data_IF_136666065519
#
_entry.id   IF_136666065519
#
_cell.length_a   1.000
_cell.length_b   1.000
_cell.length_c   1.000
_cell.angle_alpha   90.00
_cell.angle_beta   90.00
_cell.angle_gamma   90.00
#
_symmetry.space_group_name_H-M   'P 1'
#
loop_
_entity.id
_entity.type
_entity.pdbx_description
1 polymer ?
#
# COMPACT_ATOMS: atom_id res chain seq x y z
N UNK A 1 15.33 18.99 2.14
CA UNK A 1 14.30 17.31 2.90
C UNK A 1 14.23 16.78 0.59
N UNK A 2 14.22 15.71 0.25
CA UNK A 2 14.04 15.33 -0.54
C UNK A 2 13.05 14.10 -0.39
N UNK A 3 11.50 14.11 -1.31
CA UNK A 3 10.51 13.06 -1.48
C UNK A 3 10.64 12.55 -2.16
N UNK A 4 10.51 11.21 -1.75
CA UNK A 4 10.22 9.40 -2.64
C UNK A 4 9.01 9.32 -2.78
N UNK A 5 7.97 9.42 -3.82
CA UNK A 5 6.68 8.40 -3.51
C UNK A 5 7.35 6.98 -4.31
N UNK A 6 6.38 6.34 -3.97
CA UNK A 6 6.95 4.54 -3.78
C UNK A 6 5.69 4.15 -4.07
N UNK A 7 5.27 4.38 -5.04
CA UNK A 7 3.71 3.65 -5.62
C UNK A 7 3.91 2.06 -5.83
N UNK A 8 2.65 1.59 -6.00
CA UNK A 8 2.51 0.61 -6.74
C UNK A 8 0.61 -0.16 -6.54
N UNK A 9 0.57 -1.28 -7.27
CA UNK A 9 -1.00 -2.12 -6.94
C UNK A 9 -1.11 -2.01 -5.77
N UNK A 10 -2.26 -2.93 -5.09
CA UNK A 10 -3.00 -3.51 -4.50
C UNK A 10 -1.71 -4.96 -4.15
N UNK A 11 -0.87 -5.21 -2.89
CA UNK A 11 -0.52 -5.83 -3.00
C UNK A 11 1.28 -6.21 -2.93
N UNK A 12 1.33 -5.02 -4.31
CA UNK A 12 2.96 -4.99 -5.26
C UNK A 12 3.86 -5.11 -4.20
N UNK A 13 4.02 -5.29 -2.56
CA UNK A 13 5.28 -5.28 -1.91
C UNK A 13 6.04 -4.11 -1.64
N UNK A 14 5.32 -3.02 -1.50
CA UNK A 14 5.86 -1.76 -1.63
C UNK A 14 6.73 -1.64 -0.43
N UNK A 15 5.51 -1.60 1.34
CA UNK A 15 5.99 -1.49 2.27
C UNK A 15 7.76 -2.47 2.71
N UNK A 16 7.62 -3.58 1.96
CA UNK A 16 8.89 -4.62 1.65
C UNK A 16 10.28 -3.68 1.55
N UNK A 17 9.72 -3.12 0.53
CA UNK A 17 10.59 -2.49 -0.44
C UNK A 17 11.42 -1.64 -0.09
N UNK A 18 10.29 -0.43 0.65
CA UNK A 18 10.77 0.49 1.38
C UNK A 18 11.74 0.12 2.72
N UNK A 19 10.93 -0.88 3.45
CA UNK A 19 12.14 -1.29 4.18
C UNK A 19 13.30 -1.87 3.92
N UNK A 20 13.36 -2.59 2.92
CA UNK A 20 14.79 -2.90 2.07
C UNK A 20 15.48 -1.80 1.91
N UNK A 21 15.10 -0.75 1.03
CA UNK A 21 15.47 0.50 0.37
C UNK A 21 16.45 1.23 1.63
N UNK A 22 15.25 1.49 3.14
CA UNK A 22 16.29 1.80 4.73
C UNK A 22 17.35 1.31 4.81
N UNK A 23 17.26 -0.13 4.72
CA UNK A 23 18.24 -0.80 4.89
C UNK A 23 19.39 -1.01 4.75
N UNK A 24 19.30 -0.71 2.98
CA UNK A 24 20.11 -0.68 2.26
C UNK A 24 21.12 0.85 2.30
N UNK A 25 20.29 1.87 2.22
CA UNK A 25 20.31 2.84 2.02
C UNK A 25 21.47 3.40 3.42
N UNK A 26 21.16 3.01 4.70
CA UNK A 26 20.97 3.61 5.87
C UNK A 26 20.82 5.09 6.48
N UNK A 27 20.05 5.56 5.17
CA UNK A 27 19.81 6.76 5.29
C UNK A 27 18.68 7.33 6.38
N UNK A 28 18.49 8.97 7.01
CA UNK A 28 17.75 9.05 7.81
C UNK A 28 16.64 9.17 6.97
N UNK A 29 15.59 8.94 7.10
CA UNK A 29 14.15 8.15 6.45
C UNK A 29 13.18 8.26 7.32
N UNK A 30 12.37 9.55 6.81
CA UNK A 30 10.75 9.66 7.33
C UNK A 30 9.89 8.85 6.41
N UNK A 31 8.60 7.89 7.12
CA UNK A 31 7.62 7.38 6.13
C UNK A 31 5.85 8.02 6.63
N UNK A 32 5.63 8.80 5.47
CA UNK A 32 4.35 9.21 5.30
C UNK A 32 3.41 7.99 4.44
N UNK A 33 2.69 7.15 5.38
CA UNK A 33 1.77 5.97 4.57
C UNK A 33 0.28 6.84 4.49
N UNK A 34 -0.09 6.39 3.73
CA UNK A 34 -1.72 6.89 3.59
C UNK A 34 -1.74 5.94 3.36
N UNK A 35 -3.13 4.30 4.14
CA UNK A 35 -3.48 3.28 3.38
C UNK A 35 -4.80 3.65 3.39
N UNK A 36 -5.47 2.78 2.91
CA UNK A 36 -7.12 2.82 2.54
C UNK A 36 -7.30 1.06 3.27
N UNK A 37 -8.04 1.77 4.60
CA UNK A 37 -8.44 0.49 5.25
C UNK A 37 -8.73 0.58 6.87
N UNK A 38 -10.04 0.50 7.69
CA UNK A 38 -10.24 0.59 9.29
C UNK A 38 -9.33 -0.49 9.86
N UNK A 39 -8.25 -1.42 8.97
CA UNK A 39 -8.16 -2.86 9.66
C UNK A 39 -6.26 -2.67 10.21
N UNK A 40 -6.13 -2.49 10.85
CA UNK A 40 -4.51 -2.63 11.95
C UNK A 40 -3.66 -3.91 11.47
N UNK A 41 -4.51 -4.03 10.46
CA UNK A 41 -2.91 -5.63 10.29
C UNK A 41 -1.57 -5.36 9.98
N UNK A 42 -1.13 -4.28 9.30
CA UNK A 42 0.26 -4.38 8.78
C UNK A 42 0.73 -3.14 10.03
N UNK A 43 0.20 -2.58 10.59
CA UNK A 43 0.63 -1.46 11.97
C UNK A 43 1.79 -2.07 12.82
N UNK A 44 2.24 -3.95 12.92
CA UNK A 44 2.87 -4.23 13.78
C UNK A 44 4.38 -4.86 12.83
N UNK A 45 4.47 -4.35 11.49
CA UNK A 45 5.63 -4.74 10.57
C UNK A 45 7.03 -3.52 10.91
N UNK A 46 6.10 -2.49 10.60
CA UNK A 46 7.58 -1.43 9.83
C UNK A 46 7.59 -0.82 11.96
N UNK A 47 6.86 -0.61 12.95
CA UNK A 47 7.06 -0.59 13.97
C UNK A 47 8.18 -1.93 14.90
N UNK A 48 8.33 -2.44 14.45
CA UNK A 48 9.22 -3.62 15.26
C UNK A 48 10.48 -3.54 14.66
N UNK A 49 10.67 -3.33 13.68
CA UNK A 49 12.33 -2.54 13.30
C UNK A 49 12.42 -1.71 14.19
N UNK A 50 12.30 -1.11 14.97
CA UNK A 50 13.32 -0.16 16.16
C UNK A 50 14.11 0.86 15.39
N UNK A 51 14.22 1.05 14.34
CA UNK A 51 15.15 1.99 14.18
C UNK A 51 14.21 3.33 12.93
N UNK A 52 12.71 3.10 12.59
CA UNK A 52 12.40 3.62 11.45
C UNK A 52 11.19 4.26 11.65
N UNK A 53 11.13 6.03 12.08
CA UNK A 53 10.11 6.69 12.04
C UNK A 53 8.86 6.63 11.01
N UNK A 54 7.90 6.05 11.28
CA UNK A 54 6.67 5.88 10.58
C UNK A 54 5.80 6.78 11.16
N UNK A 55 5.09 7.96 10.42
CA UNK A 55 3.84 8.45 10.24
C UNK A 55 2.80 8.32 9.69
N UNK A 56 1.98 7.28 10.50
CA UNK A 56 0.26 7.37 9.77
C UNK A 56 -0.19 8.66 9.73
N UNK A 57 -1.07 8.96 8.26
CA UNK A 57 -1.81 9.65 8.30
C UNK A 57 -3.42 8.66 8.52
N UNK A 58 -3.47 9.04 9.89
CA UNK A 58 -4.75 7.85 10.49
C UNK A 58 -5.82 9.04 9.92
N UNK A 59 -6.67 8.57 8.94
CA UNK A 59 -7.75 8.72 8.70
C UNK A 59 -8.95 9.20 9.86
N UNK A 60 -9.59 10.71 9.65
CA UNK A 60 -9.96 11.09 11.36
C UNK A 60 -9.53 12.39 11.72
N UNK A 61 -8.28 12.99 11.64
CA UNK A 61 -8.26 14.59 11.41
C UNK A 61 -9.53 15.38 10.36
N UNK A 62 -10.23 15.28 10.96
CA UNK A 62 -11.18 16.21 10.16
C UNK A 62 -11.02 17.99 10.63
N UNK A 63 -10.15 18.33 10.45
CA UNK A 63 -10.14 19.68 10.58
C UNK A 63 -9.77 20.59 9.36
N UNK A 64 -9.39 20.32 8.23
CA UNK A 64 -9.20 20.31 6.89
C UNK A 64 -9.36 19.72 5.26
N UNK A 65 -10.11 20.44 4.44
CA UNK A 65 -10.42 19.49 3.52
C UNK A 65 -9.29 18.96 2.88
N UNK A 66 -9.47 17.49 2.58
CA UNK A 66 -8.51 16.16 2.46
C UNK A 66 -7.04 17.01 1.89
N UNK A 67 -7.34 17.71 0.73
CA UNK A 67 -6.29 18.79 -0.02
C UNK A 67 -5.36 19.13 0.79
N UNK A 68 -5.56 19.55 1.77
CA UNK A 68 -5.10 20.79 2.62
C UNK A 68 -4.45 19.73 3.45
N UNK A 69 -4.98 18.91 4.07
CA UNK A 69 -4.34 17.82 5.49
C UNK A 69 -3.06 17.26 4.87
N UNK A 70 -3.11 16.37 3.61
CA UNK A 70 -1.57 16.10 3.07
C UNK A 70 -0.64 17.08 2.97
N UNK A 71 -0.73 18.03 2.37
CA UNK A 71 0.16 19.07 2.32
C UNK A 71 1.02 19.51 3.47
N UNK A 72 -0.19 20.00 4.40
CA UNK A 72 0.01 20.29 5.55
C UNK A 72 0.98 19.54 6.74
N UNK A 73 0.73 17.88 6.58
CA UNK A 73 1.39 16.99 7.28
C UNK A 73 3.04 17.09 6.35
N UNK A 74 2.61 16.98 5.06
CA UNK A 74 4.63 17.17 4.36
C UNK A 74 4.92 18.53 5.12
N UNK A 75 4.70 19.56 5.42
CA UNK A 75 5.24 21.07 5.61
C UNK A 75 5.37 20.69 7.10
N UNK A 76 4.56 20.02 7.87
CA UNK A 76 4.75 19.49 9.33
C UNK A 76 6.16 19.08 9.32
N UNK A 77 6.09 18.08 8.81
CA UNK A 77 6.95 16.96 8.82
C UNK A 77 8.40 17.65 8.49
N UNK A 78 8.44 18.52 7.27
CA UNK A 78 9.36 19.15 6.92
C UNK A 78 9.77 20.03 7.87
N UNK A 79 9.05 20.80 8.88
CA UNK A 79 9.32 21.79 9.58
C UNK A 79 9.67 20.80 11.07
N UNK A 80 9.27 20.43 11.58
CA UNK A 80 9.44 19.81 12.77
C UNK A 80 10.49 18.56 13.19
N UNK A 81 10.35 17.93 11.93
CA UNK A 81 11.17 16.64 11.40
C UNK A 81 12.87 17.09 11.14
N UNK A 82 12.80 17.71 10.23
CA UNK A 82 13.38 18.42 9.33
C UNK A 82 14.23 16.99 8.47
N UNK A 83 13.48 15.75 8.28
CA UNK A 83 14.32 14.71 7.60
C UNK A 83 15.20 14.89 6.29
N UNK A 84 16.21 14.21 6.31
CA UNK A 84 16.71 14.44 4.69
C UNK A 84 16.00 13.67 3.64
N UNK A 85 15.14 12.65 4.10
CA UNK A 85 14.20 11.73 3.11
C UNK A 85 13.47 11.81 3.59
N UNK A 86 11.74 12.08 2.53
CA UNK A 86 10.42 11.75 3.49
C UNK A 86 10.49 10.87 2.05
N UNK A 87 9.80 9.32 2.21
CA UNK A 87 8.92 7.93 1.66
C UNK A 87 7.47 9.02 1.93
N UNK A 88 7.13 8.76 0.83
CA UNK A 88 5.38 8.56 0.31
C UNK A 88 4.53 7.51 0.09
N UNK A 89 4.09 6.77 0.90
CA UNK A 89 3.68 5.43 0.22
C UNK A 89 1.58 6.04 0.14
N UNK A 90 1.00 6.44 -0.74
CA UNK A 90 0.02 5.76 -1.03
C UNK A 90 -0.56 4.96 -1.25
N UNK A 91 -2.19 5.09 -0.74
CA UNK A 91 -2.89 3.34 -1.04
C UNK A 91 -2.49 3.22 -2.29
N UNK A 92 -2.65 1.71 -2.81
CA UNK A 92 -2.50 0.58 -3.93
C UNK A 92 -3.45 1.12 -4.84
N UNK A 93 -4.82 1.30 -4.56
CA UNK A 93 -5.80 2.11 -5.32
C UNK A 93 -5.61 3.78 -5.88
N UNK A 94 -4.78 4.27 -5.22
CA UNK A 94 -4.79 6.17 -5.70
C UNK A 94 -3.80 6.32 -7.03
N UNK A 95 -4.22 8.00 -7.26
CA UNK A 95 -3.60 7.51 -8.74
C UNK A 95 -2.40 8.26 -8.25
N UNK A 96 -1.24 7.83 -9.34
CA UNK A 96 -0.01 8.55 -9.07
C UNK A 96 0.07 10.00 -9.12
N UNK A 97 -0.48 10.05 -10.37
CA UNK A 97 -0.40 11.37 -11.22
C UNK A 97 -1.26 12.63 -10.27
N UNK A 98 -2.09 12.13 -9.45
CA UNK A 98 -2.57 13.41 -8.51
C UNK A 98 -2.22 13.40 -7.28
N UNK A 99 -1.13 12.29 -7.07
CA UNK A 99 -0.12 12.45 -5.39
C UNK A 99 0.90 13.36 -5.86
N UNK A 100 1.64 12.94 -7.33
CA UNK A 100 2.73 13.66 -7.66
C UNK A 100 2.00 15.38 -7.94
N UNK A 101 1.03 15.78 -8.19
CA UNK A 101 0.74 17.00 -8.52
C UNK A 101 0.30 17.82 -7.46
N UNK A 102 0.17 17.12 -6.21
CA UNK A 102 -0.62 17.59 -5.08
C UNK A 102 0.95 17.96 -3.91
N UNK A 103 2.04 17.30 -4.25
CA UNK A 103 3.20 17.12 -3.51
C UNK A 103 3.90 18.19 -4.74
N UNK A 104 3.90 18.71 -6.05
CA UNK A 104 4.50 19.53 -6.75
C UNK A 104 4.52 20.87 -6.34
N UNK A 105 3.20 21.01 -5.59
CA UNK A 105 2.77 22.25 -5.25
C UNK A 105 3.51 23.10 -4.21
N UNK A 106 3.69 21.61 -3.45
CA UNK A 106 4.73 21.90 -2.09
C UNK A 106 6.01 21.93 -2.06
N UNK A 107 6.43 21.68 -3.15
CA UNK A 107 8.49 22.09 -4.15
C UNK A 107 8.91 23.13 -3.60
N UNK A 108 9.12 23.81 -2.32
CA UNK A 108 9.71 25.28 -2.55
C UNK A 108 10.79 25.11 -1.36
N UNK A 109 11.70 25.87 -1.75
CA UNK A 109 12.97 25.85 -1.00
C UNK A 109 13.99 24.56 -0.66
N UNK A 110 14.07 24.32 -0.09
CA UNK A 110 14.88 22.77 0.42
C UNK A 110 13.87 21.96 0.18
N UNK A 111 12.63 21.77 -0.28
CA UNK A 111 12.12 20.79 -0.39
C UNK A 111 11.58 20.22 -1.81
N UNK A 112 12.28 19.08 -2.18
CA UNK A 112 12.25 18.86 -3.68
C UNK A 112 11.92 17.09 -3.99
N UNK A 113 11.11 17.04 -5.04
CA UNK A 113 10.62 15.40 -5.47
C UNK A 113 11.90 14.72 -6.06
N UNK A 114 11.70 13.97 -5.64
CA UNK A 114 12.75 12.71 -6.81
C UNK A 114 11.86 11.62 -7.55
N UNK A 115 12.44 11.66 -8.62
CA UNK A 115 11.66 10.49 -9.44
C UNK A 115 10.71 9.60 -8.60
N UNK A 116 9.47 9.12 -9.16
CA UNK A 116 8.62 8.60 -8.54
C UNK A 116 8.39 7.09 -8.75
N UNK A 117 8.33 6.12 -8.46
CA UNK A 117 8.78 4.54 -8.42
C UNK A 117 7.40 4.10 -8.26
N UNK A 118 7.13 2.87 -9.33
CA UNK A 118 6.25 2.00 -8.82
C UNK A 118 6.46 0.73 -8.87
N UNK A 119 5.96 -0.18 -7.83
CA UNK A 119 6.32 -1.76 -7.83
C UNK A 119 5.05 -2.28 -8.20
N UNK A 120 5.69 -3.35 -9.72
CA UNK A 120 4.89 -4.30 -10.56
C UNK A 120 5.82 -5.79 -9.84
N UNK A 121 4.38 -5.85 -9.71
CA UNK A 121 4.68 -7.69 -9.57
C UNK A 121 4.64 -8.26 -11.00
N UNK A 122 5.16 -9.40 -11.76
CA UNK A 122 5.82 -9.78 -12.89
C UNK A 122 4.10 -10.21 -13.20
N UNK A 123 3.61 -11.39 -12.17
CA UNK A 123 2.39 -12.17 -12.41
C UNK A 123 1.06 -11.46 -12.33
N UNK A 124 1.03 -10.35 -11.58
CA UNK A 124 -0.12 -9.46 -11.22
C UNK A 124 -0.51 -8.42 -12.47
N UNK A 125 0.03 -8.25 -13.76
CA UNK A 125 -0.03 -7.06 -14.41
C UNK A 125 -1.10 -6.95 -15.43
N UNK A 126 -1.82 -8.72 -15.86
CA UNK A 126 -3.19 -9.28 -16.67
C UNK A 126 -4.33 -8.49 -15.52
N UNK A 127 -4.33 -9.22 -14.84
CA UNK A 127 -4.88 -9.08 -13.54
C UNK A 127 -5.26 -7.58 -12.85
N UNK A 128 -4.27 -6.98 -12.45
CA UNK A 128 -4.45 -5.35 -12.89
C UNK A 128 -4.80 -4.61 -13.38
N UNK A 129 -4.30 -4.58 -14.75
CA UNK A 129 -5.06 -4.17 -16.36
C UNK A 129 -6.23 -4.92 -16.10
N UNK A 130 -6.82 -5.75 -16.18
CA UNK A 130 -8.56 -6.27 -16.24
C UNK A 130 -9.32 -5.34 -15.43
N UNK A 131 -8.97 -5.61 -14.02
CA UNK A 131 -9.79 -5.05 -13.03
C UNK A 131 -9.41 -3.80 -12.51
N UNK A 132 -8.66 -3.13 -13.29
CA UNK A 132 -8.34 -1.47 -12.67
C UNK A 132 -7.63 -0.72 -13.30
N UNK A 133 -7.58 -0.99 -14.66
CA UNK A 133 -6.63 -0.28 -16.26
C UNK A 133 -6.43 0.75 -15.70
N UNK A 134 -7.28 1.75 -15.39
CA UNK A 134 -7.01 3.40 -15.95
C UNK A 134 -5.98 3.52 -14.45
N UNK A 135 -6.81 3.19 -13.41
CA UNK A 135 -5.66 3.32 -11.86
C UNK A 135 -4.47 2.84 -12.12
N UNK A 136 -4.35 1.72 -12.75
CA UNK A 136 -3.19 0.87 -12.90
C UNK A 136 -2.30 1.46 -13.99
N UNK A 137 -2.71 1.85 -15.24
CA UNK A 137 -2.44 2.67 -16.37
C UNK A 137 -1.59 3.62 -15.58
N UNK A 138 -2.27 4.65 -14.88
CA UNK A 138 -2.01 6.05 -13.75
C UNK A 138 -1.01 5.67 -13.51
N UNK A 139 -0.68 4.63 -12.21
CA UNK A 139 0.73 4.54 -11.87
C UNK A 139 1.71 4.18 -12.66
N UNK A 140 1.66 3.27 -14.08
CA UNK A 140 2.55 3.09 -14.61
C UNK A 140 3.18 4.79 -15.49
N UNK A 141 2.20 5.34 -15.81
CA UNK A 141 2.40 6.31 -17.39
C UNK A 141 2.77 7.04 -16.08
N UNK A 142 2.77 7.56 -14.63
CA UNK A 142 3.29 8.43 -14.06
C UNK A 142 4.40 8.39 -13.42
N UNK A 143 4.84 6.88 -13.24
CA UNK A 143 6.22 6.65 -12.62
C UNK A 143 7.59 6.81 -13.49
N UNK A 144 8.32 7.34 -13.09
CA UNK A 144 9.80 7.55 -13.78
C UNK A 144 10.68 6.51 -13.70
N UNK A 145 10.26 5.21 -12.80
CA UNK A 145 10.72 4.15 -12.83
C UNK A 145 9.89 3.13 -12.03
N UNK A 146 9.80 1.93 -13.05
CA UNK A 146 9.42 0.90 -12.64
C UNK A 146 10.18 -0.37 -12.38
N UNK A 147 9.69 -0.38 -11.05
CA UNK A 147 10.49 -1.61 -10.53
C UNK A 147 9.72 -3.09 -10.35
N UNK A 148 10.22 -4.51 -10.52
CA UNK A 148 9.86 -5.65 -10.24
C UNK A 148 10.25 -5.83 -8.99
N UNK A 149 8.83 -6.68 -8.33
CA UNK A 149 8.63 -6.87 -6.95
C UNK A 149 8.43 -8.42 -7.12
N UNK A 150 8.28 -9.37 -5.91
CA UNK A 150 7.48 -10.41 -6.14
C UNK A 150 8.15 -11.62 -7.11
N UNK A 151 9.69 -11.59 -7.73
CA UNK A 151 9.82 -12.03 -9.27
C UNK A 151 11.11 -12.76 -8.45
N UNK A 152 11.72 -13.33 -7.51
CA UNK A 152 12.44 -13.84 -7.18
C UNK A 152 13.10 -15.18 -8.19
N UNK A 153 11.67 -15.92 -8.30
CA UNK A 153 11.84 -17.47 -8.90
C UNK A 153 11.79 -17.45 -10.46
N UNK A 154 10.93 -15.71 -10.80
CA UNK A 154 10.79 -15.96 -12.40
C UNK A 154 11.80 -16.34 -13.24
N UNK A 155 10.95 -16.93 -14.27
CA UNK A 155 11.77 -17.27 -15.60
C UNK A 155 12.54 -15.62 -16.20
N UNK A 156 13.68 -15.43 -16.30
CA UNK A 156 14.40 -14.21 -16.85
C UNK A 156 13.66 -14.11 -18.68
N UNK A 157 13.37 -15.12 -18.98
CA UNK A 157 12.24 -14.87 -20.58
C UNK A 157 10.83 -14.28 -19.82
N UNK A 158 10.24 -14.72 -19.00
CA UNK A 158 8.98 -13.99 -18.05
C UNK A 158 8.83 -12.69 -18.69
N UNK A 159 9.99 -12.39 -17.48
CA UNK A 159 10.49 -10.96 -16.93
C UNK A 159 10.28 -9.95 -18.24
N UNK A 160 11.28 -10.29 -19.11
CA UNK A 160 11.13 -9.78 -20.36
C UNK A 160 9.84 -9.26 -21.30
N UNK A 161 8.81 -10.58 -21.30
CA UNK A 161 7.88 -10.06 -21.90
C UNK A 161 7.42 -9.15 -20.75
N UNK A 162 7.22 -9.10 -19.46
CA UNK A 162 6.55 -8.42 -18.90
C UNK A 162 6.63 -7.03 -19.04
N UNK A 163 8.43 -6.88 -19.03
CA UNK A 163 8.63 -5.21 -19.16
C UNK A 163 8.12 -4.92 -20.72
N UNK A 164 8.27 -5.55 -21.65
CA UNK A 164 7.70 -5.40 -22.80
C UNK A 164 5.92 -4.78 -22.95
N UNK A 165 5.33 -5.44 -22.17
CA UNK A 165 4.18 -5.13 -21.44
C UNK A 165 4.03 -3.84 -21.15
N UNK A 166 4.53 -3.58 -20.18
CA UNK A 166 4.80 -2.57 -19.47
C UNK A 166 5.41 -0.69 -20.29
N UNK A 167 6.12 -1.60 -20.78
CA UNK A 167 6.39 -0.58 -22.00
C UNK A 167 5.83 -0.11 -23.33
N UNK A 168 4.87 -0.87 -23.12
CA UNK A 168 3.51 -0.50 -24.13
C UNK A 168 2.71 0.53 -23.82
N UNK A 169 2.11 0.44 -22.15
CA UNK A 169 1.29 1.70 -21.20
C UNK A 169 2.66 2.29 -20.95
N UNK A 170 3.47 2.99 -20.80
CA UNK A 170 4.49 3.58 -20.41
C UNK A 170 6.10 3.76 -20.77
N UNK A 171 5.79 3.94 -22.25
CA UNK A 171 7.07 3.69 -22.80
C UNK A 171 8.09 4.80 -22.40
N UNK A 172 8.30 6.05 -22.10
CA UNK A 172 8.98 6.80 -20.85
C UNK A 172 9.68 6.44 -19.86
N UNK A 173 9.43 5.22 -19.30
CA UNK A 173 9.65 4.86 -17.96
C UNK A 173 10.79 3.99 -18.34
N UNK A 174 11.89 3.53 -16.98
CA UNK A 174 12.53 3.44 -16.84
C UNK A 174 12.17 1.68 -16.11
N UNK A 175 12.69 0.38 -16.86
CA UNK A 175 11.71 -0.84 -16.12
C UNK A 175 12.97 -1.84 -15.69
N UNK A 176 13.30 -1.79 -14.17
CA UNK A 176 14.17 -2.40 -14.06
C UNK A 176 13.47 -4.10 -13.63
N UNK A 177 13.85 -4.97 -14.52
CA UNK A 177 14.02 -6.24 -15.23
C UNK A 177 14.70 -7.12 -14.43
N UNK A 178 14.95 -6.78 -13.35
CA UNK A 178 15.47 -7.66 -12.23
C UNK A 178 15.25 -7.60 -10.83
N UNK A 179 14.81 -8.49 -9.91
CA UNK A 179 14.20 -8.10 -8.54
C UNK A 179 15.24 -7.15 -8.08
N UNK A 180 14.75 -6.90 -7.11
CA UNK A 180 15.57 -5.26 -6.91
C UNK A 180 16.49 -5.34 -5.31
N UNK A 181 16.15 -7.30 -4.87
CA UNK A 181 17.37 -7.32 -3.62
C UNK A 181 18.70 -8.08 -4.59
N UNK A 182 18.92 -7.74 -6.14
CA UNK A 182 20.14 -8.26 -6.83
C UNK A 182 20.56 -7.09 -7.16
N UNK A 183 19.92 -5.68 -6.92
CA UNK A 183 20.51 -4.33 -7.11
C UNK A 183 22.17 -3.85 -6.28
N UNK A 184 22.67 -3.57 -6.52
CA UNK A 184 23.94 -2.84 -5.91
C UNK A 184 23.58 -1.74 -4.75
N UNK A 185 24.66 -1.16 -4.34
CA UNK A 185 24.72 -0.08 -3.26
C UNK A 185 24.37 0.92 -3.87
N UNK A 186 25.11 1.42 -4.94
CA UNK A 186 24.73 2.14 -5.94
C UNK A 186 23.54 2.71 -6.63
N UNK A 187 23.07 1.75 -7.03
CA UNK A 187 21.33 1.91 -7.14
C UNK A 187 20.36 2.44 -6.52
N UNK A 188 20.50 1.94 -5.11
CA UNK A 188 19.46 2.00 -4.23
C UNK A 188 20.02 3.16 -3.44
N UNK A 189 21.36 3.90 -3.57
CA UNK A 189 21.65 5.13 -3.37
C UNK A 189 21.16 6.19 -4.57
N UNK A 190 21.00 5.74 -5.55
CA UNK A 190 20.50 6.54 -7.08
C UNK A 190 18.59 7.08 -7.01
N UNK A 191 18.41 5.93 -6.13
CA UNK A 191 16.76 6.23 -6.03
C UNK A 191 16.71 7.74 -5.18
N UNK A 192 17.75 7.63 -4.15
CA UNK A 192 17.70 8.85 -3.17
C UNK A 192 18.45 10.11 -3.57
N UNK A 193 18.93 9.89 -5.03
CA UNK A 193 19.51 11.05 -5.55
C UNK A 193 20.91 11.40 -4.39
N UNK A 194 21.55 10.44 -3.80
CA UNK A 194 22.43 10.11 -2.90
C UNK A 194 23.77 9.30 -3.27
N UNK A 195 25.09 9.93 -3.38
CA UNK A 195 26.01 9.21 -3.60
C UNK A 195 27.04 8.46 -2.72
N UNK A 196 26.66 8.76 -1.02
CA UNK A 196 27.04 7.71 -0.39
C UNK A 196 26.53 7.46 0.97
N UNK A 197 26.33 6.98 1.73
CA UNK A 197 26.07 6.45 2.84
C UNK A 197 26.42 7.53 4.16
N UNK A 198 25.34 7.82 4.54
CA UNK A 198 25.73 8.70 6.32
C UNK A 198 26.59 8.00 6.87
N UNK A 199 27.85 9.00 7.47
CA UNK A 199 28.78 8.22 8.32
C UNK A 199 28.69 7.51 9.76
N UNK A 200 27.32 8.20 9.98
CA UNK A 200 26.34 7.78 11.37
C UNK A 200 25.14 7.43 11.35
N UNK A 201 24.85 6.14 11.47
CA UNK A 201 23.13 5.74 11.56
C UNK A 201 22.38 6.96 12.35
N UNK A 202 21.17 7.93 12.12
CA UNK A 202 20.40 8.99 11.99
C UNK A 202 19.96 9.17 13.56
N UNK A 203 19.83 10.29 13.65
CA UNK A 203 18.69 11.18 15.10
C UNK A 203 17.50 9.60 15.32
N UNK A 204 17.66 9.20 16.69
CA UNK A 204 16.63 8.64 16.23
C UNK A 204 14.57 9.41 16.90
N UNK A 205 14.04 9.91 15.33
CA UNK A 205 12.90 10.59 15.90
C UNK A 205 12.15 10.14 16.93
N UNK A 206 12.17 10.00 18.29
CA UNK A 206 10.97 9.93 19.46
C UNK A 206 10.12 11.13 18.74
N UNK A 207 9.08 11.32 18.59
CA UNK A 207 7.95 12.11 18.45
C UNK A 207 6.55 11.47 19.04
N UNK A 208 6.23 11.97 19.74
CA UNK A 208 4.64 11.78 20.96
C UNK A 208 3.57 12.60 19.56
N UNK A 209 3.18 11.51 19.07
CA UNK A 209 1.84 12.49 18.26
C UNK A 209 0.76 12.03 19.06
N UNK A 210 0.56 11.78 20.19
CA UNK A 210 -0.50 12.32 21.32
C UNK A 210 -0.56 13.79 21.51
N UNK A 211 0.40 14.52 21.38
CA UNK A 211 0.57 15.91 21.74
C UNK A 211 -0.01 17.09 20.72
N UNK A 212 0.17 16.34 19.41
CA UNK A 212 -0.77 17.02 18.23
C UNK A 212 -2.21 16.78 18.87
N UNK A 213 -2.85 17.83 19.43
CA UNK A 213 -4.28 17.64 19.73
C UNK A 213 -5.62 16.43 19.50
N UNK A 214 -5.78 15.69 20.34
CA UNK A 214 -6.89 14.77 20.31
C UNK A 214 -8.34 15.46 20.86
N UNK A 215 -8.82 15.58 19.44
CA UNK A 215 -10.15 16.55 19.74
C UNK A 215 -10.62 14.98 19.54
N UNK A 216 -11.71 14.34 20.06
CA UNK A 216 -12.43 13.27 19.89
C UNK A 216 -13.68 13.75 18.69
N UNK A 217 -13.96 13.17 17.50
CA UNK A 217 -14.84 13.52 16.27
C UNK A 217 -15.57 12.23 16.48
N UNK A 218 -17.12 12.79 16.81
CA UNK A 218 -17.97 11.69 16.73
C UNK A 218 -18.16 11.00 15.64
N UNK A 219 -18.54 9.66 15.67
CA UNK A 219 -18.79 8.93 14.32
C UNK A 219 -19.65 9.68 13.51
N UNK A 220 -19.20 10.01 11.95
CA UNK A 220 -19.75 9.81 10.60
C UNK A 220 -19.97 8.67 10.00
N UNK A 221 -21.25 8.48 9.88
CA UNK A 221 -21.60 7.30 9.14
C UNK A 221 -21.07 6.48 7.72
N UNK A 222 -20.90 5.47 7.67
CA UNK A 222 -20.23 4.90 5.82
C UNK A 222 -20.36 5.46 5.09
N UNK A 223 -21.18 6.83 5.08
CA UNK A 223 -21.54 7.41 3.32
C UNK A 223 -20.07 8.20 3.12
N UNK A 224 -19.14 9.01 4.33
CA UNK A 224 -18.47 10.14 3.84
C UNK A 224 -17.25 9.08 3.97
N UNK A 225 -16.96 8.47 3.90
CA UNK A 225 -15.82 7.49 3.51
C UNK A 225 -15.14 7.64 2.16
N UNK A 226 -16.44 7.10 1.16
CA UNK A 226 -16.21 6.66 0.19
C UNK A 226 -16.55 8.80 -0.96
N UNK A 227 -16.98 9.41 -0.06
CA UNK A 227 -16.77 10.99 -0.56
C UNK A 227 -15.24 11.06 -0.38
N UNK A 228 -14.43 11.19 0.61
CA UNK A 228 -12.89 11.52 1.16
C UNK A 228 -12.30 10.70 0.26
N UNK A 229 -12.29 9.49 -0.17
CA UNK A 229 -11.57 8.34 -1.45
C UNK A 229 -11.22 9.52 -2.83
N UNK A 230 -12.52 10.55 -3.30
CA UNK A 230 -12.85 11.13 -4.30
C UNK A 230 -12.30 12.32 -3.95
N UNK A 231 -12.25 12.76 -2.90
CA UNK A 231 -11.43 13.67 -2.76
C UNK A 231 -9.96 13.63 -3.29
N UNK A 232 -9.25 12.99 -2.50
CA UNK A 232 -8.11 13.04 -2.85
C UNK A 232 -7.77 12.25 -4.74
N UNK A 233 -9.02 12.06 -4.69
CA UNK A 233 -8.94 11.82 -6.31
C UNK A 233 -8.91 12.94 -7.27
N UNK A 234 -9.18 14.00 -6.97
CA UNK A 234 -9.53 15.09 -7.09
C UNK A 234 -11.07 15.28 -8.19
N UNK A 235 -11.25 16.53 -8.25
CA UNK A 235 -12.89 16.77 -9.15
C UNK A 235 -12.18 16.44 -10.63
N UNK A 236 -12.68 15.13 -10.78
CA UNK A 236 -13.02 14.47 -12.19
C UNK A 236 -14.83 15.14 -12.54
N UNK A 237 -14.50 15.85 -13.70
CA UNK A 237 -16.06 15.76 -13.82
C UNK A 237 -16.32 14.33 -14.09
N UNK A 238 -17.29 13.84 -13.18
CA UNK A 238 -17.95 12.37 -13.23
C UNK A 238 -18.51 12.02 -14.62
N UNK A 239 -17.66 12.21 -15.76
CA UNK A 239 -18.24 11.43 -16.78
C UNK A 239 -18.74 10.35 -16.74
N UNK A 240 -19.49 9.56 -17.27
CA UNK A 240 -19.58 7.93 -17.02
C UNK A 240 -19.41 6.81 -17.10
N UNK A 241 -17.57 7.41 -17.45
CA UNK A 241 -16.31 6.42 -17.62
C UNK A 241 -15.67 6.85 -16.51
N UNK A 242 -16.12 6.92 -14.77
CA UNK A 242 -15.26 7.40 -13.46
C UNK A 242 -14.47 6.10 -13.28
N UNK A 243 -13.37 6.15 -13.37
CA UNK A 243 -12.36 4.66 -12.70
C UNK A 243 -13.18 4.05 -11.50
N UNK A 244 -14.16 3.04 -11.93
CA UNK A 244 -14.25 2.26 -10.50
C UNK A 244 -13.41 2.06 -8.79
N UNK A 245 -13.44 2.94 -8.30
CA UNK A 245 -12.30 2.66 -7.05
C UNK A 245 -12.63 0.96 -7.05
N UNK A 246 -12.07 0.57 -6.71
CA UNK A 246 -11.82 -0.64 -5.92
C UNK A 246 -13.06 -0.98 -4.75
N UNK A 247 -14.06 -1.53 -4.23
CA UNK A 247 -14.69 -1.71 -3.43
C UNK A 247 -14.15 -2.48 -2.52
N UNK A 248 -14.03 -1.99 -0.99
CA UNK A 248 -14.16 -2.75 0.35
C UNK A 248 -15.03 -2.98 0.98
N UNK A 249 -14.75 -4.43 1.52
CA UNK A 249 -15.41 -4.83 2.99
C UNK A 249 -14.52 -5.67 4.27
N UNK A 250 -14.82 -4.99 5.14
CA UNK A 250 -14.25 -5.46 6.23
C UNK A 250 -15.03 -6.24 7.28
N UNK A 251 -14.14 -7.49 7.47
CA UNK A 251 -15.04 -8.33 8.89
C UNK A 251 -14.39 -8.01 10.21
N UNK A 252 -15.23 -7.80 11.69
CA UNK A 252 -14.63 -7.84 12.64
C UNK A 252 -15.33 -8.98 13.42
N UNK A 253 -14.03 -9.92 14.30
CA UNK A 253 -14.88 -10.35 14.90
C UNK A 253 -15.18 -12.31 14.49
N UNK A 254 -14.66 -12.33 12.99
CA UNK A 254 -15.12 -13.46 12.34
C UNK A 254 -15.26 -14.75 13.27
N UNK A 255 -16.18 -15.54 12.87
CA UNK A 255 -15.76 -16.77 13.53
C UNK A 255 -14.77 -18.03 13.30
N UNK A 256 -14.43 -18.35 14.30
CA UNK A 256 -13.07 -19.16 14.54
C UNK A 256 -13.40 -20.16 12.82
N UNK A 257 -12.72 -20.81 12.19
CA UNK A 257 -12.55 -22.02 10.96
C UNK A 257 -11.41 -22.45 11.49
N UNK A 258 -11.49 -24.21 10.75
CA UNK A 258 -10.33 -24.45 10.47
C UNK A 258 -9.31 -24.68 9.36
N UNK A 259 -8.38 -24.88 9.55
CA UNK A 259 -7.15 -24.63 8.64
C UNK A 259 -7.56 -25.12 7.08
N UNK A 260 -8.58 -26.24 6.41
CA UNK A 260 -9.22 -26.27 5.57
C UNK A 260 -10.28 -25.65 4.97
N UNK A 261 -10.93 -25.06 6.29
CA UNK A 261 -11.74 -24.06 5.50
C UNK A 261 -11.68 -22.58 5.24
N UNK A 262 -10.57 -22.12 6.08
CA UNK A 262 -9.77 -21.33 5.36
C UNK A 262 -9.45 -21.01 4.23
N UNK A 263 -8.50 -22.60 3.09
CA UNK A 263 -8.19 -22.58 2.33
C UNK A 263 -9.26 -22.77 1.61
N UNK A 264 -10.22 -23.45 1.40
CA UNK A 264 -11.65 -23.04 1.09
C UNK A 264 -12.21 -21.59 0.59
N UNK A 265 -11.77 -20.98 1.63
CA UNK A 265 -12.15 -19.54 1.88
C UNK A 265 -11.78 -18.89 0.65
N UNK A 266 -10.40 -19.30 0.76
CA UNK A 266 -9.26 -18.45 0.08
C UNK A 266 -9.74 -18.84 -1.53
N UNK A 267 -9.61 -20.12 -1.65
CA UNK A 267 -9.68 -21.40 -3.32
C UNK A 267 -10.92 -20.19 -3.61
N UNK A 268 -12.30 -19.88 -2.97
CA UNK A 268 -13.03 -19.55 -3.88
C UNK A 268 -13.19 -18.24 -4.19
N UNK A 269 -12.10 -16.99 -2.77
CA UNK A 269 -12.35 -15.86 -3.13
C UNK A 269 -11.28 -16.12 -4.90
N UNK A 270 -10.64 -17.15 -4.69
CA UNK A 270 -10.18 -16.80 -6.00
C UNK A 270 -10.13 -17.16 -7.77
N UNK A 271 -10.96 -18.15 -7.10
CA UNK A 271 -12.28 -18.72 -8.35
C UNK A 271 -13.21 -18.13 -8.64
N UNK A 272 -13.29 -16.48 -7.84
CA UNK A 272 -14.20 -15.45 -8.07
C UNK A 272 -15.68 -15.61 -7.68
N UNK A 273 -15.78 -16.43 -6.52
CA UNK A 273 -17.14 -16.82 -6.15
C UNK A 273 -17.36 -15.56 -5.17
N UNK A 274 -16.77 -14.47 -4.80
CA UNK A 274 -16.93 -13.27 -4.07
C UNK A 274 -16.70 -12.17 -4.46
N UNK A 275 -16.61 -12.46 -5.75
CA UNK A 275 -16.36 -10.83 -6.92
C UNK A 275 -15.02 -11.29 -7.18
N UNK A 276 -14.49 -9.91 -7.54
CA UNK A 276 -13.29 -10.04 -8.33
C UNK A 276 -12.28 -9.49 -7.16
N UNK A 277 -11.78 -10.67 -5.90
CA UNK A 277 -10.80 -10.08 -5.00
C UNK A 277 -9.67 -9.99 -5.92
N UNK A 278 -8.58 -8.79 -6.07
CA UNK A 278 -7.52 -8.37 -6.26
C UNK A 278 -6.47 -8.58 -4.84
N UNK A 279 -7.02 -8.76 -3.79
CA UNK A 279 -6.26 -8.52 -2.06
C UNK A 279 -7.73 -8.66 -1.18
N UNK A 280 -6.67 -9.74 -0.21
CA UNK A 280 -7.27 -10.12 0.92
C UNK A 280 -6.57 -10.04 2.02
N UNK A 281 -6.72 -9.74 3.02
CA UNK A 281 -5.28 -10.05 4.31
C UNK A 281 -6.62 -10.24 5.67
N UNK A 282 -5.84 -11.09 6.54
CA UNK A 282 -6.70 -11.02 7.97
C UNK A 282 -6.13 -12.00 8.87
N UNK A 283 -6.57 -11.51 10.01
CA UNK A 283 -6.28 -12.64 11.24
C UNK A 283 -7.27 -13.08 11.31
N UNK A 284 -7.11 -14.79 11.53
CA UNK A 284 -7.83 -15.89 12.20
C UNK A 284 -7.71 -16.50 12.90
N UNK A 285 -8.59 -16.80 13.79
CA UNK A 285 -8.48 -17.73 15.19
C UNK A 285 -8.74 -19.61 14.27
N UNK A 286 -8.16 -20.21 14.81
CA UNK A 286 -7.73 -21.64 14.41
C UNK A 286 -7.82 -22.45 15.41
N UNK A 287 -8.29 -24.05 15.36
CA UNK A 287 -8.01 -25.01 16.28
C UNK A 287 -6.49 -24.70 16.79
N UNK A 288 -5.65 -24.58 16.16
CA UNK A 288 -4.26 -24.80 16.58
C UNK A 288 -3.99 -23.06 16.70
N UNK A 289 -4.30 -22.28 17.21
CA UNK A 289 -3.88 -20.22 17.25
C UNK A 289 -4.76 -19.53 16.27
N UNK A 290 -3.82 -18.27 16.58
CA UNK A 290 -3.99 -17.41 15.52
C UNK A 290 -3.21 -17.38 13.99
N UNK A 291 -4.22 -17.37 13.18
CA UNK A 291 -3.06 -17.65 11.51
C UNK A 291 -3.33 -15.91 11.01
N UNK A 292 -2.25 -15.49 10.38
CA UNK A 292 -2.69 -14.52 9.39
C UNK A 292 -2.47 -15.03 8.27
N UNK A 293 -3.34 -14.90 7.13
CA UNK A 293 -3.31 -14.83 5.43
C UNK A 293 -3.20 -13.30 4.89
N UNK A 294 -2.39 -13.57 3.58
CA UNK A 294 -2.61 -12.89 2.51
C UNK A 294 -2.92 -13.18 1.12
N UNK A 295 -3.59 -12.34 0.58
CA UNK A 295 -4.39 -12.95 -0.76
C UNK A 295 -3.64 -11.80 -1.75
N UNK A 296 -3.01 -11.92 -2.80
CA UNK A 296 -2.59 -11.07 -3.83
C UNK A 296 -1.86 -11.38 -4.77
N UNK A 297 -2.48 -10.71 -6.39
CA UNK A 297 -2.00 -11.79 -7.53
C UNK A 297 -1.87 -13.05 -7.72
N UNK A 298 -3.43 -13.06 -7.32
CA UNK A 298 -3.64 -14.86 -7.92
C UNK A 298 -3.00 -16.06 -6.66
N UNK A 299 -2.46 -15.74 -5.44
CA UNK A 299 -1.46 -16.53 -4.63
C UNK A 299 -2.35 -16.09 -3.62
N UNK A 300 -2.10 -16.88 -2.41
CA UNK A 300 -1.90 -16.64 -0.94
C UNK A 300 -0.93 -17.01 -0.12
N UNK A 301 -1.08 -16.87 0.86
CA UNK A 301 0.04 -17.15 2.23
C UNK A 301 -0.39 -17.68 3.27
N UNK A 302 -0.60 -18.20 4.38
CA UNK A 302 -0.81 -18.40 5.53
C UNK A 302 0.40 -18.53 6.13
N UNK A 303 0.77 -18.04 7.43
CA UNK A 303 1.41 -17.74 8.66
C UNK A 303 0.93 -18.19 9.92
N UNK A 304 1.75 -18.10 11.26
CA UNK A 304 1.46 -18.29 12.85
C UNK A 304 1.21 -16.48 12.74
N UNK A 305 0.00 -16.55 13.66
CA UNK A 305 -0.23 -15.31 14.60
C UNK A 305 0.43 -14.81 15.60
N UNK A 306 1.32 -15.68 15.91
CA UNK A 306 1.58 -15.86 17.50
C UNK A 306 2.16 -14.68 17.88
N UNK A 307 1.34 -14.22 19.29
CA UNK A 307 1.85 -13.22 20.08
C UNK A 307 1.35 -12.17 19.63
N UNK A 308 0.48 -11.81 18.63
CA UNK A 308 -0.27 -10.77 18.31
C UNK A 308 -2.06 -10.51 19.09
N UNK A 309 -1.97 -9.61 20.16
CA UNK A 309 -2.71 -8.91 21.09
C UNK A 309 -3.75 -8.94 20.14
N UNK A 310 -4.52 -8.67 18.75
CA UNK A 310 -5.86 -8.40 18.32
C UNK A 310 -6.64 -9.46 17.65
N UNK A 311 -7.85 -8.13 18.03
CA UNK A 311 -9.07 -8.96 17.76
C UNK A 311 -9.18 -9.67 16.17
N UNK A 312 -9.45 -11.37 15.94
CA UNK A 312 -9.52 -11.70 14.70
C UNK A 312 -10.43 -10.69 13.81
N UNK A 313 -10.02 -10.07 12.73
CA UNK A 313 -10.53 -9.46 11.53
C UNK A 313 -10.11 -9.48 10.27
N UNK A 314 -10.84 -9.55 9.08
CA UNK A 314 -10.30 -9.71 7.33
C UNK A 314 -10.83 -8.47 7.29
N UNK A 315 -10.19 -7.91 5.67
CA UNK A 315 -10.42 -7.25 4.71
C UNK A 315 -10.37 -8.02 3.27
N UNK A 316 -11.17 -7.51 2.36
CA UNK A 316 -11.44 -7.89 1.10
C UNK A 316 -11.72 -7.08 0.40
N UNK A 317 -10.65 -6.61 -0.67
CA UNK A 317 -10.58 -5.74 -1.79
C UNK A 317 -10.65 -5.77 -2.82
N UNK A 318 -11.70 -5.84 -3.81
CA UNK A 318 -11.91 -6.00 -5.45
C UNK A 318 -13.12 -5.22 -5.84
N UNK A 319 -13.33 -5.72 -6.90
CA UNK A 319 -14.72 -5.13 -8.12
C UNK A 319 -15.73 -6.12 -7.77
N UNK A 320 -17.05 -5.70 -7.52
CA UNK A 320 -18.45 -6.07 -7.99
C UNK A 320 -18.48 -7.82 -6.60
N UNK A 321 -17.83 -6.76 -5.19
CA UNK A 321 -17.68 -7.60 -4.34
C UNK A 321 -19.05 -8.25 -3.33
N UNK A 322 -19.49 -9.64 -2.91
CA UNK A 322 -20.07 -9.79 -2.98
C UNK A 322 -20.33 -10.04 -1.30
N UNK A 323 -20.45 -9.05 -0.10
CA UNK A 323 -20.07 -8.83 1.46
C UNK A 323 -20.91 -9.46 2.06
N UNK A 324 -22.95 -10.36 1.52
CA UNK A 324 -22.90 -10.98 2.13
C UNK A 324 -23.04 -12.37 1.97
N UNK A 325 -22.80 -12.92 1.09
CA UNK A 325 -21.60 -13.59 0.49
C UNK A 325 -20.01 -14.25 1.43
N UNK A 326 -19.57 -13.30 1.44
CA UNK A 326 -18.18 -13.11 2.55
C UNK A 326 -18.60 -13.59 4.02
N UNK A 327 -19.76 -12.55 4.66
CA UNK A 327 -20.02 -12.50 5.72
C UNK A 327 -20.65 -13.78 6.30
N UNK A 328 -21.46 -14.50 5.43
CA UNK A 328 -22.18 -15.60 5.97
C UNK A 328 -21.22 -16.83 6.04
N UNK A 329 -20.15 -16.89 4.66
CA UNK A 329 -18.89 -17.74 5.15
C UNK A 329 -18.05 -17.96 6.43
N UNK A 330 -17.85 -16.33 6.64
CA UNK A 330 -17.30 -16.23 8.23
C UNK A 330 -17.84 -16.17 9.35
N UNK A 331 -19.55 -16.30 8.99
CA UNK A 331 -19.93 -16.47 10.53
C UNK A 331 -20.16 -18.43 10.31
N UNK A 332 -20.22 -18.86 9.60
CA UNK A 332 -20.44 -20.33 9.72
C UNK A 332 -19.75 -20.33 8.57
N UNK A 333 -18.28 -21.11 9.16
CA UNK A 333 -17.53 -21.64 7.90
C UNK A 333 -17.60 -22.89 7.38
N UNK A 334 -18.44 -23.92 8.48
CA UNK A 334 -18.80 -25.45 8.53
C UNK A 334 -20.07 -25.66 7.05
N UNK A 335 -21.05 -24.45 6.97
CA UNK A 335 -22.33 -24.21 6.33
C UNK A 335 -21.85 -24.73 4.65
N UNK A 336 -20.89 -24.73 4.56
CA UNK A 336 -20.08 -24.83 2.57
C UNK A 336 -19.04 -26.16 2.75
N UNK A 337 -19.34 -26.70 3.09
CA UNK A 337 -18.38 -27.86 3.23
C UNK A 337 -19.50 -29.12 2.92
#
# INVERSE_FOLDING_TARGET
>A
MKMLTVSGFLGAGKTTFIKELIRRTGQDIVILENEYGDTDIDKGELSSSGDISVLELMEGCVCCTVREGFANSVLTIASALSPAFLIVEPTGAALLSRIIDNLSRITYGDISLLPPVTLVSPRGIDQSMACFGDIYADQLKAAEQIIFSKCENEDPGALRLAKEKLLKTAPSARVAAEHYSRMGEEWWLGLLGSESRPARLSKKYSYDISKFGRRPVGYAGRQDCLALSADILGDMPLTDQAAQLPEECSFRSPAPMSMPELIMLLEDALRGRYGGIVRAKGILETGGGYVRFDLADGLYSITGADGVSTEPQCVFIGRQLRPAEIAARLADPAAFI
#
